data_IF_421134223450
#
_entry.id   IF_421134223450
#
_cell.length_a   1.000
_cell.length_b   1.000
_cell.length_c   1.000
_cell.angle_alpha   90.00
_cell.angle_beta   90.00
_cell.angle_gamma   90.00
#
_symmetry.space_group_name_H-M   'P 1'
#
loop_
_entity.id
_entity.type
_entity.pdbx_description
1 polymer ?
#
# COMPACT_ATOMS: atom_id res chain seq x y z
N UNK A 1 -39.35 -34.05 -31.39
CA UNK A 1 -40.60 -33.68 -31.62
C UNK A 1 -40.26 -34.07 -33.13
N UNK A 2 -40.24 -36.03 -33.66
CA UNK A 2 -39.79 -36.04 -35.12
C UNK A 2 -40.88 -35.48 -35.97
N UNK A 3 -40.25 -34.34 -36.92
CA UNK A 3 -41.35 -34.50 -37.97
C UNK A 3 -40.95 -35.36 -39.49
N UNK A 4 -41.85 -35.62 -40.03
CA UNK A 4 -42.11 -36.69 -40.70
C UNK A 4 -41.93 -36.41 -42.09
N UNK A 5 -41.17 -36.49 -43.19
CA UNK A 5 -41.09 -36.09 -44.64
C UNK A 5 -41.35 -36.63 -45.42
N UNK A 6 -42.22 -37.12 -46.15
CA UNK A 6 -42.56 -38.35 -47.03
C UNK A 6 -42.06 -37.61 -48.24
N UNK A 7 -41.79 -38.39 -49.03
CA UNK A 7 -40.90 -38.41 -50.58
C UNK A 7 -41.04 -39.12 -51.11
N UNK A 8 -41.82 -38.97 -52.46
CA UNK A 8 -42.61 -39.67 -53.83
C UNK A 8 -41.41 -39.54 -55.49
N UNK A 9 -40.77 -40.66 -55.13
CA UNK A 9 -40.02 -41.06 -56.31
C UNK A 9 -40.12 -42.22 -57.01
N UNK A 10 -40.59 -42.81 -58.86
CA UNK A 10 -40.65 -43.80 -58.88
C UNK A 10 -41.38 -44.73 -58.22
N UNK A 11 -42.56 -44.01 -58.21
CA UNK A 11 -43.82 -44.97 -57.85
C UNK A 11 -44.00 -45.51 -56.15
N UNK A 12 -42.80 -45.24 -55.64
CA UNK A 12 -42.60 -45.71 -54.47
C UNK A 12 -42.54 -44.30 -53.24
N UNK A 13 -42.58 -44.92 -52.07
CA UNK A 13 -42.89 -43.57 -50.81
C UNK A 13 -41.86 -44.08 -50.19
N UNK A 14 -40.95 -43.21 -49.26
CA UNK A 14 -40.01 -43.66 -48.43
C UNK A 14 -40.21 -42.35 -47.53
N UNK A 15 -40.20 -43.14 -46.49
CA UNK A 15 -40.36 -42.25 -44.98
C UNK A 15 -38.88 -41.64 -44.60
N UNK A 16 -38.32 -40.10 -44.44
CA UNK A 16 -37.12 -39.93 -44.05
C UNK A 16 -38.02 -39.28 -42.81
N UNK A 17 -37.30 -39.41 -41.61
CA UNK A 17 -37.17 -39.00 -40.53
C UNK A 17 -36.02 -37.88 -40.15
N UNK A 18 -36.29 -36.90 -40.05
CA UNK A 18 -35.49 -35.52 -39.72
C UNK A 18 -35.29 -35.62 -38.37
N UNK A 19 -34.09 -35.55 -37.86
CA UNK A 19 -33.71 -35.59 -36.43
C UNK A 19 -33.51 -34.20 -36.26
N UNK A 20 -33.97 -33.38 -35.30
CA UNK A 20 -34.43 -32.17 -34.67
C UNK A 20 -33.04 -32.17 -33.66
N UNK A 21 -31.38 -31.76 -34.32
CA UNK A 21 -30.68 -31.08 -33.50
C UNK A 21 -30.40 -29.85 -32.74
N UNK A 22 -31.55 -29.49 -32.81
CA UNK A 22 -31.92 -27.82 -32.14
C UNK A 22 -31.70 -28.30 -30.52
N UNK A 23 -30.44 -27.74 -29.67
CA UNK A 23 -30.70 -26.77 -28.62
C UNK A 23 -31.25 -26.55 -28.37
N UNK A 24 -32.21 -27.34 -26.71
CA UNK A 24 -33.09 -26.00 -26.51
C UNK A 24 -33.32 -24.90 -25.80
N UNK A 25 -34.25 -24.11 -26.05
CA UNK A 25 -34.02 -22.86 -26.10
C UNK A 25 -33.97 -22.79 -24.16
N UNK A 26 -34.11 -23.36 -23.48
CA UNK A 26 -33.82 -23.57 -21.98
C UNK A 26 -32.42 -23.53 -21.37
N UNK A 27 -31.99 -24.33 -22.52
CA UNK A 27 -30.18 -24.72 -22.38
C UNK A 27 -29.19 -22.87 -22.81
N UNK A 28 -29.92 -22.48 -24.19
CA UNK A 28 -29.55 -21.08 -23.92
C UNK A 28 -29.87 -20.20 -22.87
N UNK A 29 -30.91 -20.40 -22.78
CA UNK A 29 -30.97 -18.99 -21.66
C UNK A 29 -30.18 -19.38 -20.22
N UNK A 30 -29.93 -20.33 -20.06
CA UNK A 30 -29.27 -21.20 -18.81
C UNK A 30 -27.38 -20.68 -19.38
N UNK A 31 -26.75 -20.55 -20.27
CA UNK A 31 -25.66 -20.42 -20.74
C UNK A 31 -25.79 -18.78 -20.54
N UNK A 32 -26.80 -18.66 -21.00
CA UNK A 32 -26.59 -17.07 -21.45
C UNK A 32 -26.93 -15.88 -20.06
N UNK A 33 -27.41 -16.80 -19.07
CA UNK A 33 -28.01 -16.41 -17.37
C UNK A 33 -26.40 -16.54 -16.88
N UNK A 34 -25.48 -18.01 -17.50
CA UNK A 34 -24.07 -17.62 -16.57
C UNK A 34 -23.38 -16.67 -17.22
N UNK A 35 -23.69 -16.65 -18.12
CA UNK A 35 -22.39 -15.72 -19.02
C UNK A 35 -22.71 -14.22 -18.45
N UNK A 36 -24.05 -13.50 -18.29
CA UNK A 36 -24.50 -12.38 -17.55
C UNK A 36 -23.86 -12.39 -16.22
N UNK A 37 -24.16 -13.45 -15.30
CA UNK A 37 -23.58 -14.01 -13.92
C UNK A 37 -21.75 -13.55 -13.82
N UNK A 38 -21.02 -13.98 -15.07
CA UNK A 38 -19.67 -13.68 -15.03
C UNK A 38 -19.15 -12.59 -15.48
N UNK A 39 -19.63 -11.67 -16.29
CA UNK A 39 -19.58 -10.39 -16.57
C UNK A 39 -20.25 -9.63 -15.45
N UNK A 40 -21.31 -10.41 -14.71
CA UNK A 40 -21.74 -9.06 -13.40
C UNK A 40 -21.25 -9.35 -12.67
N UNK A 41 -19.80 -10.60 -11.82
CA UNK A 41 -18.64 -10.49 -11.04
C UNK A 41 -17.05 -10.03 -11.60
N UNK A 42 -17.13 -9.66 -12.82
CA UNK A 42 -15.90 -9.07 -13.37
C UNK A 42 -15.93 -7.15 -13.20
N UNK A 43 -17.05 -7.17 -13.10
CA UNK A 43 -17.51 -5.97 -12.96
C UNK A 43 -16.99 -5.70 -11.30
N UNK A 44 -17.60 -6.12 -10.92
CA UNK A 44 -17.68 -5.79 -9.20
C UNK A 44 -15.86 -6.39 -8.56
N UNK A 45 -15.47 -6.84 -9.74
CA UNK A 45 -13.67 -7.03 -8.23
C UNK A 45 -13.30 -5.71 -8.75
N UNK A 46 -12.86 -5.01 -7.75
CA UNK A 46 -12.18 -3.72 -7.61
C UNK A 46 -10.48 -4.41 -7.89
N UNK A 47 -10.37 -4.30 -9.17
CA UNK A 47 -8.80 -4.20 -9.28
C UNK A 47 -8.35 -3.03 -8.64
N UNK A 48 -7.88 -4.20 -7.13
CA UNK A 48 -6.75 -2.79 -6.39
C UNK A 48 -5.85 -2.63 -6.95
N UNK A 49 -5.96 -2.00 -7.90
CA UNK A 49 -4.90 -0.61 -8.37
C UNK A 49 -4.80 -0.19 -7.02
N UNK A 50 -3.34 -0.53 -6.34
CA UNK A 50 -2.41 0.66 -5.41
C UNK A 50 -2.62 1.72 -5.97
N UNK A 51 -3.42 2.41 -5.61
CA UNK A 51 -3.76 3.96 -5.79
C UNK A 51 -1.89 4.64 -4.60
N UNK A 52 -0.94 4.61 -6.09
CA UNK A 52 -0.17 4.97 -5.71
C UNK A 52 -0.57 6.40 -5.90
N UNK A 53 -0.81 7.23 -4.92
CA UNK A 53 -0.97 8.81 -4.78
C UNK A 53 -0.10 9.29 -5.71
N UNK A 54 -1.01 10.16 -6.63
CA UNK A 54 -0.17 11.22 -7.80
C UNK A 54 0.46 11.87 -6.52
N UNK A 55 1.39 12.37 -6.38
CA UNK A 55 2.75 12.80 -5.68
C UNK A 55 2.31 14.12 -5.55
N UNK A 56 1.55 14.61 -5.38
CA UNK A 56 1.18 16.38 -5.23
C UNK A 56 2.89 16.87 -5.26
N UNK A 57 3.50 18.04 -6.05
CA UNK A 57 4.30 18.87 -5.26
C UNK A 57 3.77 19.84 -4.21
N UNK A 58 5.04 19.63 -3.49
CA UNK A 58 4.92 20.19 -1.86
C UNK A 58 6.00 21.46 -1.50
N UNK A 59 5.94 22.46 -0.97
CA UNK A 59 6.75 23.34 -0.33
C UNK A 59 6.94 23.09 1.10
N UNK A 60 6.42 21.82 1.90
CA UNK A 60 6.91 21.67 3.18
C UNK A 60 5.06 20.70 3.88
N UNK A 61 6.05 19.57 4.59
CA UNK A 61 4.64 19.18 5.22
C UNK A 61 5.25 18.66 6.98
N UNK A 62 4.41 17.88 7.69
CA UNK A 62 4.80 17.12 8.93
C UNK A 62 4.17 16.03 8.95
N UNK A 63 5.41 15.12 9.08
CA UNK A 63 5.30 13.89 9.45
C UNK A 63 5.06 12.81 10.55
N UNK A 64 4.34 12.15 10.71
CA UNK A 64 4.15 11.55 12.36
C UNK A 64 4.64 9.72 11.20
N UNK A 65 6.36 9.45 11.82
CA UNK A 65 6.80 8.21 11.34
C UNK A 65 6.49 7.77 12.49
N UNK A 66 5.93 6.29 12.51
CA UNK A 66 6.08 5.32 13.33
C UNK A 66 7.57 4.49 13.76
N UNK A 67 8.07 4.55 15.09
CA UNK A 67 9.13 3.84 15.25
C UNK A 67 8.78 2.66 16.49
N UNK A 68 9.29 1.68 16.29
CA UNK A 68 9.34 0.50 17.63
C UNK A 68 10.53 0.34 17.80
N UNK A 69 10.95 0.93 19.35
CA UNK A 69 12.19 0.11 20.08
C UNK A 69 11.90 -1.08 20.49
N UNK A 70 10.78 -1.34 20.48
CA UNK A 70 10.99 -3.43 20.81
C UNK A 70 9.59 -3.61 20.30
N UNK A 71 9.24 -5.16 19.78
CA UNK A 71 8.51 -6.06 19.39
C UNK A 71 8.32 -6.91 20.46
N UNK A 72 6.72 -8.01 20.34
CA UNK A 72 6.52 -8.87 20.99
C UNK A 72 6.65 -9.76 20.17
N UNK A 73 7.21 -11.09 20.38
CA UNK A 73 7.05 -12.51 19.74
C UNK A 73 6.59 -13.50 20.52
N UNK A 74 5.45 -14.23 20.22
CA UNK A 74 5.30 -15.75 20.50
C UNK A 74 3.76 -15.51 21.81
N UNK A 75 3.50 -16.97 21.57
CA UNK A 75 2.58 -16.74 23.05
C UNK A 75 2.93 -16.12 24.02
N UNK A 76 3.95 -15.96 24.43
CA UNK A 76 4.41 -15.34 26.08
C UNK A 76 4.77 -13.65 25.85
N UNK A 77 4.49 -13.31 24.55
CA UNK A 77 5.13 -11.68 24.24
C UNK A 77 6.69 -12.00 24.76
N UNK A 78 7.24 -12.49 24.35
CA UNK A 78 9.02 -12.23 24.65
C UNK A 78 9.10 -10.99 23.83
N UNK A 79 10.13 -10.11 24.39
CA UNK A 79 10.11 -8.73 23.82
C UNK A 79 11.72 -8.62 23.20
N UNK A 80 11.67 -8.14 22.13
CA UNK A 80 12.63 -8.26 21.40
C UNK A 80 13.19 -6.25 20.92
N UNK A 81 14.41 -5.83 21.66
CA UNK A 81 14.26 -4.79 21.52
C UNK A 81 15.21 -4.71 19.75
N UNK A 82 14.85 -3.09 19.07
CA UNK A 82 15.34 -2.77 17.82
C UNK A 82 15.91 -1.67 17.90
N UNK A 83 17.06 -1.78 17.20
CA UNK A 83 17.59 -0.18 16.65
C UNK A 83 16.86 0.52 15.72
N UNK A 84 16.29 2.09 14.99
CA UNK A 84 15.78 2.28 14.36
C UNK A 84 17.30 3.33 13.35
N UNK A 85 16.64 3.34 12.47
CA UNK A 85 17.15 4.31 10.98
C UNK A 85 16.46 5.13 10.90
N UNK A 86 16.00 6.23 11.47
CA UNK A 86 15.25 7.13 10.50
C UNK A 86 15.67 7.55 9.78
N UNK A 87 14.65 7.41 8.40
CA UNK A 87 16.22 7.92 6.84
C UNK A 87 15.17 8.89 6.21
N UNK A 88 15.50 10.06 5.20
CA UNK A 88 15.25 11.00 4.92
C UNK A 88 16.25 11.37 3.84
N UNK A 89 15.09 11.24 2.62
CA UNK A 89 15.63 11.47 1.04
C UNK A 89 14.84 12.29 0.31
N UNK A 90 15.43 13.18 -0.03
CA UNK A 90 15.34 14.09 -0.98
C UNK A 90 15.44 13.69 -2.65
N UNK A 91 14.02 13.41 -3.02
CA UNK A 91 13.88 12.49 -4.10
C UNK A 91 13.44 13.73 -5.16
N UNK A 92 13.69 14.93 -5.14
CA UNK A 92 13.52 16.28 -5.91
C UNK A 92 15.00 16.06 -6.78
N UNK A 93 15.25 15.89 -8.13
CA UNK A 93 16.17 16.23 -9.01
C UNK A 93 16.68 17.58 -9.11
N UNK A 94 16.17 18.69 -8.38
CA UNK A 94 16.69 20.18 -8.72
C UNK A 94 16.81 20.89 -7.66
N UNK A 95 16.05 20.55 -6.61
CA UNK A 95 15.34 21.88 -5.75
C UNK A 95 15.92 20.79 -4.29
N UNK A 96 16.73 22.03 -3.20
CA UNK A 96 17.22 21.54 -1.83
C UNK A 96 16.11 21.50 -1.01
N UNK A 97 15.83 20.87 0.11
CA UNK A 97 15.14 20.62 0.81
C UNK A 97 15.63 20.85 2.41
N UNK A 98 14.98 21.44 3.23
CA UNK A 98 15.44 21.65 4.76
C UNK A 98 14.82 21.07 5.90
N UNK A 99 15.45 20.00 6.52
CA UNK A 99 14.72 19.29 7.51
C UNK A 99 14.91 20.12 8.89
N UNK A 100 14.13 20.54 8.97
CA UNK A 100 13.21 21.52 10.53
C UNK A 100 13.27 20.99 11.82
N UNK A 101 12.57 19.80 11.63
CA UNK A 101 12.45 19.40 13.17
C UNK A 101 12.24 17.86 13.01
N UNK A 102 12.87 16.83 13.55
CA UNK A 102 12.94 15.61 14.02
C UNK A 102 12.92 14.75 15.38
N UNK A 103 11.75 14.98 16.51
CA UNK A 103 11.27 14.88 17.84
C UNK A 103 10.74 13.38 17.58
N UNK A 104 11.74 13.09 19.01
CA UNK A 104 11.72 11.81 19.23
C UNK A 104 10.37 11.49 20.25
N UNK A 105 8.90 10.91 20.32
CA UNK A 105 8.11 10.62 21.05
C UNK A 105 8.03 9.22 21.66
N UNK A 106 7.50 8.82 23.23
CA UNK A 106 7.48 7.65 23.87
C UNK A 106 6.13 7.07 22.76
N UNK A 107 5.43 5.97 23.60
CA UNK A 107 4.20 5.11 22.94
C UNK A 107 3.31 5.53 23.74
N UNK A 108 3.06 6.75 25.02
CA UNK A 108 2.29 7.72 25.25
C UNK A 108 2.35 9.16 24.85
N UNK A 109 2.78 9.69 23.72
CA UNK A 109 2.93 10.66 23.24
C UNK A 109 4.29 11.97 23.56
N UNK A 110 4.96 11.29 24.73
CA UNK A 110 5.49 12.60 25.34
C UNK A 110 6.84 12.37 24.99
N UNK A 111 7.29 13.56 24.89
CA UNK A 111 8.17 14.50 23.65
C UNK A 111 9.65 13.70 24.83
N UNK A 112 10.94 13.12 24.58
CA UNK A 112 11.99 12.46 24.59
C UNK A 112 13.36 13.78 24.46
N UNK A 113 12.95 13.67 22.82
CA UNK A 113 14.22 14.72 22.19
C UNK A 113 14.22 15.05 21.41
N UNK A 114 15.08 16.23 20.53
CA UNK A 114 14.81 16.54 19.39
C UNK A 114 16.49 15.84 18.92
N UNK A 115 16.33 15.48 17.32
CA UNK A 115 17.33 15.14 16.71
C UNK A 115 18.51 15.95 15.75
N UNK A 116 17.46 17.28 15.59
CA UNK A 116 17.66 18.42 14.68
C UNK A 116 17.79 19.68 15.54
N UNK A 117 19.88 20.03 15.94
CA UNK A 117 19.39 21.43 16.60
C UNK A 117 19.52 22.52 15.62
N UNK A 118 19.87 22.54 15.05
CA UNK A 118 20.05 23.11 13.48
C UNK A 118 19.54 22.74 12.11
N UNK A 119 18.84 23.06 11.48
CA UNK A 119 18.34 22.75 10.30
C UNK A 119 19.32 22.38 9.40
N UNK A 120 18.77 21.25 8.50
CA UNK A 120 19.97 20.78 7.69
C UNK A 120 19.52 20.45 6.19
N UNK A 121 20.04 21.13 5.18
CA UNK A 121 20.08 21.37 3.94
C UNK A 121 20.34 19.80 3.03
N UNK A 122 19.29 19.18 2.55
CA UNK A 122 19.50 18.44 1.57
C UNK A 122 19.35 18.42 0.18
N UNK A 123 20.21 18.58 -0.27
CA UNK A 123 20.62 18.87 -1.38
C UNK A 123 19.95 18.14 -2.49
N UNK A 124 19.62 18.03 -4.06
CA UNK A 124 18.88 17.18 -4.77
C UNK A 124 20.07 15.54 -4.86
N UNK A 125 18.56 15.06 -4.56
CA UNK A 125 19.04 13.22 -4.64
C UNK A 125 19.91 13.01 -2.98
N UNK A 126 20.00 13.50 -2.23
CA UNK A 126 20.62 13.71 -0.82
C UNK A 126 20.11 13.02 0.16
N UNK A 127 20.56 12.50 1.01
CA UNK A 127 20.03 11.16 2.58
C UNK A 127 20.35 12.00 3.42
N UNK A 128 19.77 11.62 4.72
CA UNK A 128 20.55 11.98 5.79
C UNK A 128 19.03 10.99 6.72
N UNK A 129 19.99 10.69 8.00
CA UNK A 129 19.75 9.69 8.92
C UNK A 129 19.91 10.02 10.01
N UNK A 130 18.87 9.24 11.52
CA UNK A 130 18.90 9.64 12.56
C UNK A 130 18.94 8.30 13.30
N UNK A 131 20.03 8.17 13.88
CA UNK A 131 20.09 6.66 14.24
C UNK A 131 19.73 6.69 15.98
N UNK A 132 18.74 5.40 16.51
CA UNK A 132 18.76 4.91 17.44
C UNK A 132 18.73 3.91 17.90
N UNK A 133 19.50 4.12 19.25
CA UNK A 133 20.37 2.50 19.62
C UNK A 133 19.42 1.24 19.81
N UNK A 134 19.68 0.00 19.72
CA UNK A 134 19.10 -1.19 20.19
C UNK A 134 18.81 -0.95 21.82
N UNK A 135 19.43 -0.42 22.82
CA UNK A 135 19.30 -0.40 24.07
C UNK A 135 18.45 1.10 24.58
N UNK A 136 18.31 2.17 23.74
CA UNK A 136 17.25 2.79 24.37
C UNK A 136 15.91 1.86 24.03
N UNK A 137 15.82 1.84 25.21
CA UNK A 137 14.04 1.76 25.53
C UNK A 137 12.83 2.64 25.92
N UNK A 138 13.90 4.09 25.45
CA UNK A 138 12.44 4.88 26.25
C UNK A 138 10.89 5.28 25.02
N UNK A 139 11.23 4.84 24.20
CA UNK A 139 10.32 4.83 22.88
C UNK A 139 8.81 3.76 23.68
N UNK A 140 9.51 2.55 23.99
CA UNK A 140 8.24 1.74 23.77
C UNK A 140 7.91 0.98 22.08
N UNK A 141 6.96 -0.06 22.21
CA UNK A 141 6.46 -0.16 21.04
C UNK A 141 5.48 0.25 20.34
N UNK A 142 5.24 1.91 20.58
CA UNK A 142 4.43 2.58 19.86
C UNK A 142 4.81 4.17 19.57
N UNK A 143 6.34 3.92 19.87
CA UNK A 143 7.21 5.99 19.56
C UNK A 143 7.22 5.85 18.10
N UNK A 144 7.45 7.12 17.94
CA UNK A 144 7.57 8.07 16.63
C UNK A 144 8.21 9.18 16.73
N UNK A 145 8.47 9.39 15.72
CA UNK A 145 9.04 10.58 15.53
C UNK A 145 8.14 11.37 14.39
N UNK A 146 8.21 12.88 14.97
CA UNK A 146 7.14 13.97 13.93
C UNK A 146 8.76 14.58 13.73
N UNK A 147 8.41 14.96 11.87
CA UNK A 147 9.65 15.55 11.26
C UNK A 147 8.94 16.74 10.39
N UNK A 148 9.43 17.26 10.43
CA UNK A 148 8.95 18.38 9.42
C UNK A 148 10.17 18.81 8.38
N UNK A 149 9.79 19.23 7.30
CA UNK A 149 10.50 19.88 6.00
C UNK A 149 10.41 20.74 5.70
N UNK A 150 11.09 21.56 4.84
CA UNK A 150 10.23 22.81 4.29
C UNK A 150 11.18 22.82 2.86
N UNK A 151 10.52 23.25 1.59
CA UNK A 151 11.58 23.98 0.18
C UNK A 151 10.87 25.31 -0.14
N UNK A 152 11.70 26.35 -0.55
CA UNK A 152 11.77 27.30 -0.75
C UNK A 152 10.62 27.06 -2.36
N UNK A 153 10.95 26.42 -2.69
CA UNK A 153 9.58 25.65 -4.13
C UNK A 153 8.71 24.97 -3.78
N UNK A 154 7.68 24.51 -4.34
CA UNK A 154 6.44 23.08 -4.57
C UNK A 154 7.85 21.90 -5.30
N UNK A 155 8.15 20.82 -4.58
CA UNK A 155 9.29 19.81 -4.84
C UNK A 155 8.87 18.32 -4.87
N UNK A 156 8.95 17.29 -5.38
CA UNK A 156 8.66 16.02 -5.16
C UNK A 156 9.21 16.01 -3.30
N UNK A 157 8.01 15.61 -2.71
CA UNK A 157 7.76 15.07 -1.58
C UNK A 157 8.88 14.36 -0.76
N UNK A 158 9.84 13.95 0.40
CA UNK A 158 10.86 13.46 0.01
C UNK A 158 10.33 11.97 0.80
N UNK A 159 10.94 10.68 0.51
CA UNK A 159 10.79 9.35 1.26
C UNK A 159 11.26 9.75 2.79
N UNK A 160 10.40 9.78 3.68
CA UNK A 160 10.84 9.31 5.00
C UNK A 160 10.38 8.02 5.84
N UNK A 161 11.48 7.31 6.03
CA UNK A 161 11.09 6.21 6.87
C UNK A 161 11.54 5.71 7.75
N UNK A 162 11.17 4.63 8.44
CA UNK A 162 11.86 3.87 9.95
C UNK A 162 12.32 2.53 9.37
N UNK A 163 13.77 2.33 9.30
CA UNK A 163 13.95 1.15 9.44
C UNK A 163 14.47 0.61 10.81
N UNK A 164 13.48 -0.98 10.91
CA UNK A 164 13.85 -1.09 12.62
C UNK A 164 14.49 -2.51 11.85
N UNK A 165 15.80 -2.83 12.91
CA UNK A 165 16.61 -3.87 12.88
C UNK A 165 16.44 -4.29 14.42
N UNK A 166 16.95 -5.78 14.40
CA UNK A 166 16.81 -6.45 15.63
C UNK A 166 17.89 -7.82 14.97
N UNK A 167 19.52 -7.35 15.20
CA UNK A 167 19.93 -8.49 14.72
C UNK A 167 20.20 -9.99 15.58
N UNK A 168 19.95 -9.49 16.79
CA UNK A 168 19.97 -11.04 17.69
C UNK A 168 18.36 -11.81 17.28
N UNK A 169 17.41 -11.41 16.75
CA UNK A 169 16.20 -11.97 16.42
C UNK A 169 16.14 -11.96 15.41
N UNK A 170 16.72 -11.82 13.68
CA UNK A 170 16.40 -11.65 12.90
C UNK A 170 15.65 -11.19 12.71
N UNK A 171 14.83 -9.94 13.37
CA UNK A 171 13.67 -9.03 11.98
C UNK A 171 14.47 -7.58 11.52
N UNK A 172 13.98 -7.96 11.10
CA UNK A 172 13.99 -6.27 10.04
C UNK A 172 12.40 -5.45 9.63
N UNK A 173 12.36 -4.63 9.75
CA UNK A 173 10.76 -4.01 8.50
C UNK A 173 11.21 -2.36 8.73
N UNK A 174 10.75 -1.75 7.92
CA UNK A 174 10.18 -0.58 7.54
C UNK A 174 8.68 0.17 8.48
N UNK A 175 9.02 1.24 8.14
CA UNK A 175 7.55 2.21 8.41
C UNK A 175 7.87 3.54 7.72
N UNK A 176 6.60 3.62 7.12
CA UNK A 176 6.85 5.19 6.11
C UNK A 176 5.72 5.97 7.09
N UNK A 177 6.80 7.13 7.06
CA UNK A 177 6.18 8.34 7.36
C UNK A 177 4.85 8.89 6.94
N UNK A 178 3.28 9.00 7.58
CA UNK A 178 2.48 9.32 7.16
C UNK A 178 2.60 10.72 7.28
N UNK A 179 1.82 11.95 6.69
CA UNK A 179 1.74 13.03 6.18
C UNK A 179 0.39 13.17 7.37
N UNK A 180 0.82 14.41 8.16
CA UNK A 180 -0.73 15.08 9.52
C UNK A 180 -0.77 16.47 8.87
N UNK A 181 -1.62 16.90 9.27
CA UNK A 181 -1.97 18.47 9.19
C UNK A 181 -1.87 18.91 10.70
N UNK A 182 -1.47 20.34 10.73
CA UNK A 182 -1.14 20.43 11.91
C UNK A 182 -1.97 21.22 12.01
N UNK A 183 -3.21 21.40 12.65
CA UNK A 183 -4.00 22.31 13.15
C UNK A 183 -3.62 23.77 13.63
N UNK A 184 -3.89 24.91 12.85
CA UNK A 184 -3.77 26.32 13.16
C UNK A 184 -4.35 26.29 14.48
N UNK A 185 -3.48 26.73 15.86
CA UNK A 185 -4.31 27.34 17.33
C UNK A 185 -5.06 29.15 16.79
#
# INVERSE_FOLDING_TARGET
MRALISMRSNGETFKVYKEDNGMSRTIFYRLWLFVCLIFLCIIRFPLSAGAEADRELSSGETLYVPVYSNVYAGPKAVTHQLATMLSIHNIDPKHTIIISKADYYDSNGKFIESYIKKPINLKPFAHTFFYLKEYDTRGGPGANFIVKWRAEKKVNQPIVEALMYGARAGISFTSPGQRITEYAE
#
